data_IF_264072334410
#
_entry.id   IF_264072334410
#
_cell.length_a   1.000
_cell.length_b   1.000
_cell.length_c   1.000
_cell.angle_alpha   90.00
_cell.angle_beta   90.00
_cell.angle_gamma   90.00
#
_symmetry.space_group_name_H-M   'P 1'
#
loop_
_entity.id
_entity.type
_entity.pdbx_description
1 polymer ?
#
# COMPACT_ATOMS: atom_id res chain seq x y z
N UNK A 1 32.97 -4.04 -15.42
CA UNK A 1 31.81 -3.96 -16.02
C UNK A 1 30.38 -4.16 -15.77
N UNK A 2 30.44 -5.08 -14.49
CA UNK A 2 29.29 -5.37 -13.68
C UNK A 2 29.10 -3.93 -12.82
N UNK A 3 29.97 -3.10 -12.15
CA UNK A 3 29.92 -2.17 -11.31
C UNK A 3 30.01 -1.00 -12.06
N UNK A 4 29.92 -0.77 -13.31
CA UNK A 4 29.91 0.35 -14.14
C UNK A 4 28.36 0.41 -14.55
N UNK A 5 27.84 -0.95 -15.48
CA UNK A 5 26.69 -1.00 -15.36
C UNK A 5 25.08 -0.92 -14.29
N UNK A 6 25.91 -1.11 -12.88
CA UNK A 6 25.17 -0.72 -11.79
C UNK A 6 25.21 0.74 -11.31
N UNK A 7 26.12 1.36 -11.65
CA UNK A 7 26.62 2.80 -11.48
C UNK A 7 25.50 3.56 -12.40
N UNK A 8 25.88 3.10 -13.69
CA UNK A 8 25.17 3.82 -15.07
C UNK A 8 23.63 3.82 -14.75
N UNK A 9 22.98 2.17 -14.14
CA UNK A 9 21.21 2.25 -13.48
C UNK A 9 20.77 3.72 -12.22
N UNK A 10 21.70 3.71 -11.43
CA UNK A 10 21.43 4.11 -10.41
C UNK A 10 21.50 6.07 -10.48
N UNK A 11 22.14 6.47 -11.74
CA UNK A 11 22.07 8.02 -12.19
C UNK A 11 21.12 8.08 -12.89
N UNK A 12 20.44 7.35 -13.51
CA UNK A 12 19.88 7.72 -14.70
C UNK A 12 17.81 7.13 -14.11
N UNK A 13 18.04 6.78 -12.68
CA UNK A 13 16.64 7.25 -11.55
C UNK A 13 16.94 8.35 -11.20
N UNK A 14 17.56 9.15 -10.75
CA UNK A 14 17.69 10.70 -10.55
C UNK A 14 17.01 11.86 -11.53
N UNK A 15 16.77 11.88 -12.70
CA UNK A 15 16.01 12.64 -13.30
C UNK A 15 14.50 11.89 -13.93
N UNK A 16 14.15 11.26 -13.13
CA UNK A 16 12.74 10.28 -13.20
C UNK A 16 11.76 10.23 -12.71
N UNK A 17 10.52 10.34 -12.68
CA UNK A 17 9.07 9.98 -11.38
C UNK A 17 9.11 9.08 -11.04
N UNK A 18 9.59 7.85 -11.64
CA UNK A 18 9.09 6.36 -11.61
C UNK A 18 11.04 5.73 -10.68
N UNK A 19 10.66 4.24 -10.61
CA UNK A 19 11.90 3.68 -10.14
C UNK A 19 11.72 2.50 -10.57
N UNK A 20 12.82 1.71 -11.01
CA UNK A 20 13.05 0.36 -11.40
C UNK A 20 12.82 -0.55 -10.39
N UNK A 21 12.47 -1.52 -10.83
CA UNK A 21 12.11 -3.10 -9.29
C UNK A 21 12.57 -4.01 -10.59
N UNK A 22 12.36 -4.25 -11.48
CA UNK A 22 12.33 -5.60 -12.38
C UNK A 22 12.07 -5.52 -13.45
N UNK A 23 12.62 -6.62 -14.69
CA UNK A 23 12.47 -6.48 -16.35
C UNK A 23 10.88 -6.45 -16.61
N UNK A 24 10.10 -5.18 -16.90
CA UNK A 24 8.89 -4.81 -17.39
C UNK A 24 7.89 -4.28 -15.97
N UNK A 25 9.10 -4.47 -14.74
CA UNK A 25 8.37 -4.02 -13.73
C UNK A 25 8.53 -2.06 -12.98
N UNK A 26 8.16 -1.48 -13.28
CA UNK A 26 8.33 0.20 -12.42
C UNK A 26 7.58 0.41 -12.10
N UNK A 27 7.54 1.03 -10.66
CA UNK A 27 7.01 1.75 -9.63
C UNK A 27 6.98 3.25 -9.71
N UNK A 28 6.11 3.90 -9.23
CA UNK A 28 5.75 6.05 -9.08
C UNK A 28 5.45 5.85 -7.73
N UNK A 29 6.31 6.84 -6.91
CA UNK A 29 6.21 6.83 -5.67
C UNK A 29 4.88 8.17 -5.47
N UNK A 30 3.75 8.03 -5.12
CA UNK A 30 3.05 8.94 -4.78
C UNK A 30 2.51 9.15 -3.59
N UNK A 31 3.53 10.62 -3.41
CA UNK A 31 3.69 10.81 -1.81
C UNK A 31 4.50 9.86 -0.95
N UNK A 32 3.31 9.18 -0.05
CA UNK A 32 4.06 7.96 1.04
C UNK A 32 3.47 6.49 0.40
N UNK A 33 2.53 6.35 -0.54
CA UNK A 33 2.10 5.01 -1.39
C UNK A 33 3.02 4.96 -2.55
N UNK A 34 2.97 3.77 -3.34
CA UNK A 34 3.76 3.29 -4.59
C UNK A 34 2.40 3.10 -5.26
N UNK A 35 2.78 3.46 -6.75
CA UNK A 35 1.98 2.40 -7.24
C UNK A 35 2.76 1.84 -8.72
N UNK A 36 2.87 0.69 -9.52
CA UNK A 36 3.08 -0.28 -10.45
C UNK A 36 2.92 -0.36 -11.48
N UNK A 37 3.68 -0.06 -12.61
CA UNK A 37 3.33 -0.53 -13.83
C UNK A 37 3.78 -1.87 -14.50
N UNK A 38 3.15 -2.61 -14.78
CA UNK A 38 3.73 -3.91 -15.45
C UNK A 38 3.42 -4.50 -16.21
N UNK A 39 4.37 -4.33 -17.65
CA UNK A 39 4.76 -5.14 -18.94
C UNK A 39 4.64 -6.08 -19.09
N UNK A 40 4.21 -6.48 -19.88
CA UNK A 40 3.77 -8.13 -20.04
C UNK A 40 4.50 -7.65 -22.15
N UNK A 41 5.80 -8.19 -22.02
CA UNK A 41 6.38 -8.10 -23.59
C UNK A 41 5.87 -8.56 -24.82
N UNK A 42 5.09 -10.02 -24.67
CA UNK A 42 4.61 -11.02 -25.38
C UNK A 42 3.48 -10.04 -25.81
N UNK A 43 2.32 -9.96 -25.35
CA UNK A 43 1.03 -8.92 -26.15
C UNK A 43 1.41 -7.52 -25.83
N UNK A 44 2.64 -6.83 -25.56
CA UNK A 44 2.77 -5.22 -25.71
C UNK A 44 1.52 -4.80 -24.50
N UNK A 45 0.78 -5.42 -23.51
CA UNK A 45 0.12 -4.75 -22.43
C UNK A 45 0.84 -4.21 -21.71
N UNK A 46 0.27 -3.01 -20.84
CA UNK A 46 0.62 -3.05 -19.65
C UNK A 46 -0.75 -3.31 -18.53
N UNK A 47 -0.34 -3.79 -17.26
CA UNK A 47 -1.24 -3.51 -16.32
C UNK A 47 -0.72 -1.99 -15.51
N UNK A 48 -1.78 -1.35 -14.48
CA UNK A 48 -1.55 -0.53 -13.85
C UNK A 48 -1.74 -0.87 -12.36
N UNK A 49 -0.99 -1.17 -11.04
CA UNK A 49 -1.45 -1.54 -10.09
C UNK A 49 -1.32 -0.64 -8.99
N UNK A 50 -2.49 -0.26 -8.61
CA UNK A 50 -3.28 0.72 -7.26
C UNK A 50 -3.22 1.91 -8.50
N UNK A 51 -3.60 2.98 -7.21
CA UNK A 51 -3.61 4.33 -8.05
C UNK A 51 -3.21 5.25 -7.33
N UNK A 52 -2.52 5.25 -6.60
CA UNK A 52 -2.04 6.10 -5.18
C UNK A 52 -3.55 7.38 -4.82
N UNK A 53 -2.84 8.26 -4.37
CA UNK A 53 -3.53 9.39 -3.73
C UNK A 53 -4.71 10.01 -4.81
N UNK A 54 -5.63 10.64 -3.77
CA UNK A 54 -6.36 11.77 -4.82
C UNK A 54 -5.54 12.71 -5.16
N UNK A 55 -5.52 13.27 -6.76
CA UNK A 55 -4.78 13.60 -7.45
C UNK A 55 -3.38 13.02 -8.04
N UNK A 56 -3.18 11.83 -8.04
CA UNK A 56 -2.07 11.43 -9.14
C UNK A 56 -2.17 11.29 -10.33
N UNK A 57 -3.64 11.36 -10.53
CA UNK A 57 -3.91 10.84 -12.16
C UNK A 57 -2.96 11.53 -13.03
N UNK A 58 -2.91 12.49 -12.82
CA UNK A 58 -1.60 13.63 -13.86
C UNK A 58 -0.36 13.02 -13.88
N UNK A 59 0.33 12.63 -12.49
CA UNK A 59 1.69 12.13 -12.63
C UNK A 59 1.46 10.28 -13.31
N UNK A 60 0.62 9.79 -12.71
CA UNK A 60 0.61 8.36 -13.68
C UNK A 60 0.69 8.08 -15.39
N UNK A 61 -0.16 9.27 -15.69
CA UNK A 61 -0.17 9.22 -16.64
C UNK A 61 1.03 9.68 -17.61
N UNK A 62 1.34 10.70 -16.49
CA UNK A 62 2.29 11.32 -17.67
C UNK A 62 3.85 10.02 -17.41
N UNK A 63 4.13 9.31 -16.38
CA UNK A 63 5.20 8.30 -16.31
C UNK A 63 4.32 6.94 -17.38
N UNK A 64 3.42 6.57 -17.40
CA UNK A 64 2.81 5.73 -18.26
C UNK A 64 3.17 6.21 -19.86
N UNK A 65 3.21 7.04 -20.39
CA UNK A 65 3.12 7.70 -21.24
C UNK A 65 4.76 7.78 -21.64
N UNK A 66 6.02 8.34 -20.41
CA UNK A 66 6.99 7.61 -20.91
C UNK A 66 7.59 6.66 -21.13
N UNK A 67 7.41 5.43 -20.24
CA UNK A 67 7.14 4.40 -20.49
C UNK A 67 7.15 3.18 -21.55
N UNK A 68 5.51 4.12 -22.04
CA UNK A 68 4.88 3.11 -23.15
C UNK A 68 4.29 3.41 -24.30
N UNK A 69 5.13 4.70 -24.52
CA UNK A 69 4.66 5.81 -25.80
C UNK A 69 4.92 4.77 -27.02
N UNK A 70 4.08 4.41 -28.00
CA UNK A 70 3.06 5.23 -28.27
C UNK A 70 1.70 4.87 -27.61
N UNK A 71 1.44 3.86 -26.95
CA UNK A 71 0.43 3.00 -26.48
C UNK A 71 0.56 3.04 -24.57
N UNK A 72 0.47 4.30 -24.75
CA UNK A 72 0.64 4.86 -23.11
C UNK A 72 -0.66 4.49 -22.00
N UNK A 73 -1.99 3.70 -22.75
CA UNK A 73 -3.38 3.21 -21.85
C UNK A 73 -3.01 1.93 -21.35
N UNK A 74 -3.26 1.39 -19.81
CA UNK A 74 -3.22 -0.05 -19.44
C UNK A 74 -4.52 -0.73 -20.18
N UNK A 75 -4.46 -2.30 -20.34
CA UNK A 75 -5.17 -3.24 -20.61
C UNK A 75 -6.29 -2.83 -19.21
N UNK A 76 -5.92 -3.16 -17.55
CA UNK A 76 -6.42 -2.22 -16.88
C UNK A 76 -6.14 -2.05 -15.91
N UNK A 77 -6.56 -1.92 -15.01
CA UNK A 77 -6.11 -1.54 -13.51
C UNK A 77 -6.47 -2.89 -12.27
N UNK A 78 -5.43 -2.92 -11.77
CA UNK A 78 -5.49 -4.33 -10.50
C UNK A 78 -5.35 -3.34 -9.55
N UNK A 79 -6.55 -3.39 -8.10
CA UNK A 79 -6.22 -2.94 -7.03
C UNK A 79 -5.41 -4.39 -5.85
N UNK A 80 -4.73 -3.86 -5.53
CA UNK A 80 -4.00 -4.70 -4.03
C UNK A 80 -5.24 -4.50 -2.97
N UNK A 81 -5.81 -3.40 -2.63
CA UNK A 81 -7.16 -3.34 -2.05
C UNK A 81 -7.66 -1.87 -1.98
N UNK A 82 -8.89 -1.77 -1.42
CA UNK A 82 -9.56 0.00 -1.76
C UNK A 82 -9.00 1.06 -0.38
N UNK A 83 -8.02 0.75 0.31
CA UNK A 83 -8.21 2.52 0.41
C UNK A 83 -7.38 3.74 0.32
N UNK A 84 -7.68 4.78 0.58
CA UNK A 84 -8.00 6.18 -0.20
C UNK A 84 -6.65 6.31 -0.73
N UNK A 85 -5.19 5.70 -0.36
CA UNK A 85 -4.30 6.19 -0.85
C UNK A 85 -3.74 5.27 -2.44
N UNK A 86 -4.66 4.10 -2.37
CA UNK A 86 -4.40 3.21 -2.98
C UNK A 86 -5.12 3.33 -4.24
N UNK A 87 -6.49 3.93 -3.86
CA UNK A 87 -7.42 4.17 -4.86
C UNK A 87 -7.68 5.96 -5.45
N UNK A 88 -6.84 6.27 -5.06
CA UNK A 88 -7.60 7.96 -5.01
C UNK A 88 -8.13 8.41 -6.22
N UNK A 89 -6.88 7.78 -7.55
CA UNK A 89 -7.23 8.27 -8.80
C UNK A 89 -7.87 7.31 -9.86
N UNK A 90 -8.21 6.34 -8.95
CA UNK A 90 -8.95 5.21 -9.29
C UNK A 90 -10.25 5.26 -10.75
N UNK A 91 -11.19 6.39 -9.76
CA UNK A 91 -12.04 6.97 -10.91
C UNK A 91 -11.80 7.23 -11.98
N UNK A 92 -11.26 8.95 -11.77
CA UNK A 92 -10.56 9.43 -12.77
C UNK A 92 -10.06 8.70 -13.66
N UNK A 93 -8.67 7.73 -13.73
CA UNK A 93 -7.89 7.20 -14.51
C UNK A 93 -8.83 6.18 -15.07
N UNK A 94 -9.82 5.32 -14.69
CA UNK A 94 -10.78 4.33 -15.27
C UNK A 94 -11.55 4.65 -16.14
N UNK A 95 -11.83 6.21 -15.77
CA UNK A 95 -13.22 6.54 -16.72
C UNK A 95 -12.02 7.05 -18.15
N UNK A 96 -10.96 7.76 -17.99
CA UNK A 96 -9.89 8.18 -19.02
C UNK A 96 -9.43 7.63 -19.91
N UNK A 97 -9.21 6.32 -19.21
CA UNK A 97 -8.93 5.28 -20.08
C UNK A 97 -9.73 4.10 -20.60
N UNK A 98 -10.85 4.29 -19.99
CA UNK A 98 -11.76 3.40 -20.54
C UNK A 98 -11.49 2.01 -20.37
N UNK A 99 -10.89 1.50 -18.92
CA UNK A 99 -10.29 0.27 -18.72
C UNK A 99 -11.23 -0.25 -17.67
N UNK A 100 -11.42 -1.28 -17.24
CA UNK A 100 -11.58 -2.30 -16.31
C UNK A 100 -10.73 -1.78 -14.93
N UNK A 101 -11.79 -2.33 -13.89
CA UNK A 101 -10.88 -2.28 -12.75
C UNK A 101 -11.15 -4.03 -11.61
N UNK A 102 -9.76 -4.25 -11.86
CA UNK A 102 -9.66 -6.16 -11.14
C UNK A 102 -9.63 -5.54 -9.22
N UNK A 103 -10.34 -6.30 -9.11
CA UNK A 103 -9.89 -6.55 -7.59
C UNK A 103 -10.64 -7.69 -6.82
N UNK A 104 -10.22 -8.34 -5.74
CA UNK A 104 -10.62 -9.56 -4.72
C UNK A 104 -12.01 -9.26 -4.41
N UNK A 105 -13.15 -10.03 -4.44
CA UNK A 105 -14.47 -10.10 -4.61
C UNK A 105 -14.85 -9.87 -2.86
N UNK A 106 -13.78 -9.91 -2.02
CA UNK A 106 -14.01 -9.32 -0.93
C UNK A 106 -13.81 -7.76 -0.42
N UNK A 107 -13.65 -7.36 -1.59
CA UNK A 107 -12.95 -5.53 -1.57
C UNK A 107 -14.57 -4.78 -2.33
N UNK A 108 -15.38 -5.46 -2.96
CA UNK A 108 -16.34 -5.36 -3.63
C UNK A 108 -17.15 -4.76 -3.15
N UNK A 109 -17.95 -4.71 -1.79
CA UNK A 109 -18.66 -4.02 -0.93
C UNK A 109 -17.99 -2.83 -0.77
N UNK A 110 -16.89 -2.31 -0.65
CA UNK A 110 -15.99 -0.81 -0.49
C UNK A 110 -15.82 -0.01 -2.06
N UNK A 111 -15.67 -0.76 -2.77
CA UNK A 111 -15.85 -0.38 -4.30
C UNK A 111 -16.85 0.10 -5.17
N UNK A 112 -18.40 -0.69 -4.55
CA UNK A 112 -19.72 -0.53 -4.94
C UNK A 112 -20.32 0.23 -3.98
N UNK A 113 -19.84 1.19 -3.05
CA UNK A 113 -20.53 2.00 -2.26
C UNK A 113 -21.42 1.36 -0.85
N UNK A 114 -21.30 -0.18 -0.93
CA UNK A 114 -22.37 -0.76 -0.43
C UNK A 114 -21.69 -0.72 1.31
N UNK A 115 -20.46 -0.64 2.23
CA UNK A 115 -19.60 -1.24 3.21
C UNK A 115 -18.57 0.00 3.01
N UNK A 116 -18.36 0.70 4.28
CA UNK A 116 -17.63 1.12 5.10
C UNK A 116 -16.20 0.23 5.17
N UNK A 117 -14.24 0.51 5.39
CA UNK A 117 -14.03 -0.54 5.84
C UNK A 117 -14.37 -0.33 7.29
N UNK A 118 -13.51 -1.68 7.75
CA UNK A 118 -13.42 -1.29 9.05
C UNK A 118 -12.64 0.33 10.02
N UNK A 119 -13.40 1.09 10.52
CA UNK A 119 -12.48 2.22 10.80
C UNK A 119 -11.22 2.30 11.59
N UNK A 120 -10.05 2.85 11.08
CA UNK A 120 -8.75 3.10 11.44
C UNK A 120 -8.29 3.04 12.99
N UNK A 121 -7.65 2.47 13.73
CA UNK A 121 -7.09 2.45 14.91
C UNK A 121 -6.48 3.62 15.33
N UNK A 122 -6.40 4.60 15.96
CA UNK A 122 -5.25 5.81 16.39
C UNK A 122 -4.50 5.21 17.55
N UNK A 123 -5.25 4.09 17.86
CA UNK A 123 -4.49 3.82 19.32
C UNK A 123 -3.65 2.38 19.17
N UNK A 124 -3.27 1.97 17.74
CA UNK A 124 -2.61 0.66 17.10
C UNK A 124 -1.37 1.68 17.41
N UNK A 125 -0.40 1.36 18.29
CA UNK A 125 0.88 2.16 18.26
C UNK A 125 1.38 3.49 19.06
N UNK A 126 2.24 3.65 18.43
CA UNK A 126 2.85 4.87 18.47
C UNK A 126 2.67 5.81 17.08
N UNK A 127 3.18 7.30 17.11
CA UNK A 127 3.48 8.37 15.89
C UNK A 127 2.49 8.98 15.34
N UNK A 128 2.56 9.99 14.18
CA UNK A 128 1.45 11.24 14.29
C UNK A 128 0.82 10.67 12.78
N UNK A 129 0.48 9.89 12.12
CA UNK A 129 -0.19 9.12 10.98
C UNK A 129 -0.80 8.31 12.13
N UNK A 130 -0.47 7.63 13.03
CA UNK A 130 -1.23 6.60 13.49
C UNK A 130 -2.21 7.80 14.58
N UNK A 131 -1.72 8.09 15.12
CA UNK A 131 -2.74 9.33 15.91
C UNK A 131 -3.50 9.87 15.02
N UNK A 132 -3.39 10.71 14.18
CA UNK A 132 -4.18 11.52 12.83
C UNK A 132 -5.27 10.34 12.41
N UNK A 133 -5.12 9.16 12.46
CA UNK A 133 -5.86 7.83 11.29
C UNK A 133 -7.51 8.17 11.34
N UNK A 134 -7.56 9.04 12.48
CA UNK A 134 -9.13 8.81 12.62
C UNK A 134 -9.60 9.99 11.20
N UNK A 135 -8.80 10.83 10.92
CA UNK A 135 -9.32 12.01 9.68
C UNK A 135 -9.22 11.50 8.44
N UNK A 136 -8.36 9.97 8.15
CA UNK A 136 -8.43 9.10 7.00
C UNK A 136 -9.94 8.85 6.24
N UNK A 137 -9.90 9.25 5.04
CA UNK A 137 -10.81 8.56 4.32
C UNK A 137 -11.34 7.39 4.78
N UNK A 138 -12.30 6.30 4.81
CA UNK A 138 -13.25 4.88 5.25
C UNK A 138 -14.14 4.51 4.52
N UNK A 139 -14.87 5.58 3.69
CA UNK A 139 -16.29 5.66 3.13
C UNK A 139 -15.91 4.97 1.59
N UNK A 140 -16.62 4.00 1.68
CA UNK A 140 -16.54 3.53 -0.07
C UNK A 140 -16.46 4.18 -0.95
N UNK A 141 -16.49 3.99 -1.80
CA UNK A 141 -16.58 4.71 -3.51
C UNK A 141 -17.43 3.56 -4.55
N UNK A 142 -17.76 4.46 -5.31
CA UNK A 142 -18.79 2.74 -6.22
C UNK A 142 -18.25 3.26 -8.13
N UNK A 143 -17.27 2.09 -7.98
CA UNK A 143 -16.78 1.85 -9.62
C UNK A 143 -17.70 1.27 -10.68
N UNK A 144 -19.10 0.95 -10.81
CA UNK A 144 -19.77 1.07 -10.97
C UNK A 144 -19.07 -0.33 -11.78
N UNK A 145 -20.07 -0.24 -13.19
CA UNK A 145 -19.47 -1.32 -14.33
C UNK A 145 -18.45 -1.75 -14.40
N UNK A 146 -17.45 -0.91 -14.02
CA UNK A 146 -15.95 -1.01 -14.13
C UNK A 146 -15.43 -2.20 -13.36
N UNK A 147 -15.53 -2.18 -12.42
CA UNK A 147 -15.27 -3.20 -11.23
C UNK A 147 -15.59 -4.56 -11.89
N UNK A 148 -14.58 -5.49 -12.24
CA UNK A 148 -14.41 -7.09 -12.91
C UNK A 148 -14.09 -7.37 -11.28
N UNK A 149 -14.11 -8.50 -10.69
CA UNK A 149 -13.71 -9.69 -9.78
C UNK A 149 -12.34 -10.59 -10.14
N UNK A 150 -11.32 -10.52 -9.81
CA UNK A 150 -10.01 -11.52 -9.81
C UNK A 150 -10.49 -12.88 -9.74
N UNK A 151 -10.59 -13.49 -10.60
CA UNK A 151 -10.93 -14.87 -10.43
C UNK A 151 -10.03 -15.48 -9.63
N UNK A 152 -10.95 -16.74 -8.95
CA UNK A 152 -10.44 -17.88 -7.77
C UNK A 152 -9.22 -18.30 -8.20
N UNK A 153 -9.08 -18.28 -9.26
CA UNK A 153 -7.40 -19.77 -9.62
C UNK A 153 -6.51 -18.76 -9.23
N UNK A 154 -6.29 -17.51 -8.72
CA UNK A 154 -4.89 -16.76 -8.39
C UNK A 154 -4.57 -15.71 -9.94
N UNK A 155 -5.15 -16.28 -11.09
CA UNK A 155 -4.85 -15.16 -12.45
C UNK A 155 -5.39 -13.78 -12.43
N UNK A 156 -4.34 -13.25 -13.25
CA UNK A 156 -4.55 -11.95 -13.00
C UNK A 156 -4.81 -11.49 -14.73
N UNK A 157 -6.05 -11.39 -15.14
CA UNK A 157 -6.27 -11.07 -16.55
C UNK A 157 -5.81 -10.05 -17.15
N UNK A 158 -4.73 -10.36 -18.15
CA UNK A 158 -3.68 -9.72 -19.03
C UNK A 158 -2.10 -9.49 -18.29
N UNK A 159 -2.24 -10.70 -17.65
CA UNK A 159 -0.79 -10.98 -16.61
C UNK A 159 -0.21 -12.06 -16.84
N UNK A 160 -0.19 -13.19 -17.63
CA UNK A 160 -0.15 -14.87 -17.69
C UNK A 160 1.14 -15.22 -16.52
N UNK A 161 1.91 -14.47 -16.97
CA UNK A 161 3.12 -14.79 -15.48
C UNK A 161 2.99 -14.71 -14.77
N UNK A 162 2.13 -13.81 -14.45
CA UNK A 162 1.75 -13.35 -12.75
C UNK A 162 0.31 -13.96 -12.02
N UNK A 163 0.89 -14.39 -10.94
CA UNK A 163 -0.47 -14.74 -9.98
C UNK A 163 -0.52 -13.80 -8.64
N UNK A 164 -2.14 -13.37 -8.43
CA UNK A 164 -2.02 -12.69 -7.46
C UNK A 164 -2.45 -13.85 -5.73
N UNK A 165 -2.35 -13.77 -4.80
CA UNK A 165 -1.80 -14.18 -3.40
C UNK A 165 -2.86 -13.32 -3.05
N UNK A 166 -4.10 -14.50 -2.11
CA UNK A 166 -4.87 -13.61 -1.42
C UNK A 166 -4.01 -13.22 -0.29
N UNK A 167 -3.97 -11.90 0.51
CA UNK A 167 -3.31 -11.37 1.60
C UNK A 167 -3.72 -10.71 2.63
N UNK A 168 -4.99 -11.45 3.07
CA UNK A 168 -5.99 -10.69 4.40
C UNK A 168 -5.16 -9.96 5.59
N UNK A 169 -5.76 -9.37 6.16
CA UNK A 169 -5.66 -8.98 7.39
C UNK A 169 -5.15 -6.86 7.60
N UNK A 170 -4.88 -6.88 6.88
CA UNK A 170 -4.65 -5.20 6.10
C UNK A 170 -6.02 -4.80 5.64
N UNK A 171 -6.36 -5.54 4.70
CA UNK A 171 -7.70 -4.81 4.34
C UNK A 171 -8.29 -7.21 3.95
N UNK A 172 -9.91 -7.00 3.82
CA UNK A 172 -10.40 -8.30 4.15
C UNK A 172 -10.03 -9.25 2.60
N UNK A 173 -10.30 -8.16 1.31
CA UNK A 173 -9.43 -8.99 0.29
C UNK A 173 -8.18 -8.35 -0.11
N UNK A 174 -7.48 -7.70 0.39
CA UNK A 174 -6.11 -7.70 0.02
C UNK A 174 -5.36 -8.55 -0.77
N UNK A 175 -5.06 -8.37 -1.56
CA UNK A 175 -3.99 -9.02 -2.50
C UNK A 175 -2.32 -8.79 -2.80
N UNK A 176 -1.69 -9.68 -2.56
CA UNK A 176 -0.19 -9.07 -3.22
C UNK A 176 0.15 -10.39 -4.57
N UNK A 177 0.96 -9.48 -5.74
CA UNK A 177 1.36 -10.36 -6.73
C UNK A 177 2.41 -10.50 -6.90
N UNK A 178 2.52 -11.78 -7.26
CA UNK A 178 4.17 -12.52 -7.41
C UNK A 178 4.28 -13.11 -9.31
N UNK A 179 5.22 -12.65 -9.59
CA UNK A 179 5.97 -13.63 -10.97
C UNK A 179 6.87 -14.37 -10.69
N UNK A 180 6.80 -15.61 -10.75
CA UNK A 180 7.43 -17.01 -10.28
C UNK A 180 8.62 -17.21 -11.16
N UNK A 181 8.59 -16.86 -12.38
CA UNK A 181 9.95 -16.66 -13.20
C UNK A 181 11.24 -15.93 -13.13
N UNK A 182 11.11 -15.03 -12.42
CA UNK A 182 11.90 -14.19 -11.44
C UNK A 182 11.84 -13.51 -9.62
N UNK A 183 10.72 -14.10 -9.30
CA UNK A 183 10.46 -13.84 -8.10
C UNK A 183 10.25 -12.72 -7.67
N UNK A 184 9.50 -12.03 -8.27
CA UNK A 184 9.16 -10.57 -8.15
C UNK A 184 7.77 -10.66 -7.20
N UNK A 185 8.21 -10.28 -5.88
CA UNK A 185 6.89 -9.77 -5.29
C UNK A 185 6.71 -8.21 -5.37
N UNK A 186 5.01 -7.72 -5.59
CA UNK A 186 4.70 -6.60 -5.56
C UNK A 186 3.84 -7.16 -4.25
N UNK A 187 4.02 -7.01 -2.83
CA UNK A 187 3.53 -7.35 -1.49
C UNK A 187 2.27 -6.05 -1.74
N UNK A 188 2.04 -5.30 -1.86
CA UNK A 188 0.70 -4.31 -1.66
C UNK A 188 1.05 -4.18 0.13
N UNK A 189 0.39 -3.86 0.92
CA UNK A 189 0.39 -3.64 2.43
C UNK A 189 0.30 -4.57 3.55
N UNK A 190 0.16 -6.00 2.79
CA UNK A 190 0.56 -6.90 3.63
C UNK A 190 1.86 -6.50 4.48
N UNK A 191 2.86 -6.05 4.14
CA UNK A 191 3.89 -5.60 4.73
C UNK A 191 5.02 -4.50 4.05
N UNK A 192 5.63 -3.48 4.81
CA UNK A 192 6.33 -2.21 4.15
C UNK A 192 7.81 -2.79 4.43
N UNK A 193 8.04 -1.50 3.69
CA UNK A 193 9.66 -1.02 3.68
C UNK A 193 9.96 0.20 4.52
N UNK A 194 9.10 0.72 4.78
CA UNK A 194 9.74 2.05 6.04
C UNK A 194 8.54 1.95 6.94
N UNK A 195 9.20 2.30 8.09
CA UNK A 195 8.03 2.47 9.65
C UNK A 195 7.14 3.55 8.91
N UNK A 196 6.11 3.05 8.63
CA UNK A 196 4.67 4.60 8.79
C UNK A 196 4.48 5.21 9.55
N UNK A 197 4.64 4.89 10.77
CA UNK A 197 4.64 5.43 12.28
C UNK A 197 5.35 6.81 12.23
N UNK A 198 6.68 7.26 12.08
CA UNK A 198 7.06 8.02 12.11
C UNK A 198 7.09 9.09 10.98
N UNK A 199 6.82 10.15 11.50
CA UNK A 199 7.06 11.48 10.22
C UNK A 199 8.84 11.45 9.84
N UNK A 200 9.40 11.01 11.24
CA UNK A 200 11.13 11.11 10.68
C UNK A 200 11.60 9.63 9.92
N UNK A 201 11.00 8.51 10.31
CA UNK A 201 11.52 7.81 8.69
C UNK A 201 10.43 7.65 7.60
N UNK A 202 9.19 8.30 8.53
CA UNK A 202 8.92 8.43 6.54
C UNK A 202 10.07 9.32 5.73
N UNK A 203 10.34 10.23 5.92
CA UNK A 203 11.57 11.21 5.82
C UNK A 203 12.61 10.69 5.57
N UNK A 204 13.18 10.40 6.61
CA UNK A 204 14.42 9.81 6.64
C UNK A 204 14.71 8.51 5.56
N UNK A 205 13.82 7.38 4.96
CA UNK A 205 13.64 6.73 4.50
C UNK A 205 14.27 5.58 4.37
N UNK A 206 14.69 5.26 6.26
CA UNK A 206 15.33 3.66 6.65
C UNK A 206 14.38 2.43 5.86
N UNK A 207 15.37 2.05 5.10
CA UNK A 207 15.23 0.64 4.55
C UNK A 207 14.66 -0.52 5.34
N UNK A 208 13.72 -0.41 5.93
CA UNK A 208 13.60 -1.29 6.93
C UNK A 208 12.00 -2.14 6.93
N UNK A 209 12.21 -3.65 6.27
CA UNK A 209 11.15 -4.08 6.72
C UNK A 209 10.27 -4.12 8.10
N UNK A 210 9.14 -3.92 7.74
CA UNK A 210 8.25 -3.79 9.03
C UNK A 210 6.70 -4.40 8.35
N UNK A 211 5.82 -4.70 9.59
CA UNK A 211 4.77 -5.27 9.42
C UNK A 211 3.66 -4.33 8.66
N UNK A 212 2.25 -4.72 8.63
CA UNK A 212 1.60 -4.18 7.78
C UNK A 212 1.34 -2.75 8.62
N UNK A 213 0.49 -1.17 7.57
CA UNK A 213 0.11 -0.26 8.49
C UNK A 213 -0.55 -0.44 9.74
N UNK A 214 -0.09 -0.57 11.21
CA UNK A 214 -1.18 -0.65 12.06
C UNK A 214 -2.41 -0.30 13.03
N UNK A 215 -2.42 0.90 11.67
CA UNK A 215 -3.63 2.06 11.98
C UNK A 215 -4.48 1.56 11.24
N UNK A 216 -3.98 0.68 10.10
CA UNK A 216 -5.52 -0.04 9.15
C UNK A 216 -5.72 -1.54 9.50
N UNK A 217 -4.77 -2.19 9.95
CA UNK A 217 -4.97 -3.80 10.12
C UNK A 217 -5.39 -3.90 11.03
N UNK A 218 -6.89 -4.85 10.96
CA UNK A 218 -8.00 -5.28 11.54
C UNK A 218 -7.64 -6.68 12.37
N UNK A 219 -6.97 -7.30 11.18
CA UNK A 219 -6.83 -8.64 12.11
C UNK A 219 -5.32 -9.26 11.81
N UNK A 220 -4.93 -8.87 13.09
CA UNK A 220 -3.71 -9.34 13.06
C UNK A 220 -3.32 -10.88 12.68
N UNK A 221 -3.74 -11.40 12.98
CA UNK A 221 -3.55 -13.38 12.95
C UNK A 221 -3.61 -13.34 11.32
N UNK A 222 -5.10 -13.09 10.62
CA UNK A 222 -4.86 -12.91 8.98
C UNK A 222 -3.28 -12.76 8.66
N UNK A 223 -3.02 -10.98 9.08
CA UNK A 223 -1.78 -10.54 8.71
C UNK A 223 -0.43 -11.38 8.92
N UNK A 224 -0.61 -11.92 9.93
CA UNK A 224 0.74 -12.72 10.08
C UNK A 224 1.02 -14.10 9.16
N UNK A 225 -0.05 -14.81 9.01
CA UNK A 225 -0.24 -15.63 7.71
C UNK A 225 -0.22 -14.79 6.68
N UNK A 226 -0.62 -14.14 5.93
CA UNK A 226 0.27 -13.35 4.73
C UNK A 226 1.14 -12.78 4.46
N UNK A 227 1.81 -12.76 5.68
CA UNK A 227 3.53 -12.17 5.64
C UNK A 227 4.16 -13.75 6.00
N UNK A 228 3.65 -14.61 6.07
CA UNK A 228 4.29 -16.02 6.59
C UNK A 228 3.78 -16.84 4.79
N UNK A 229 3.11 -16.72 3.99
CA UNK A 229 2.72 -17.29 3.14
C UNK A 229 3.11 -16.19 1.77
N UNK A 230 4.11 -14.76 2.19
CA UNK A 230 4.64 -14.70 1.12
C UNK A 230 6.08 -14.63 1.24
N UNK A 231 6.37 -15.13 2.61
CA UNK A 231 8.13 -15.32 2.97
C UNK A 231 8.07 -16.62 2.52
N UNK A 232 7.13 -17.57 2.56
CA UNK A 232 7.61 -19.03 1.88
C UNK A 232 7.86 -19.05 0.47
N UNK A 233 7.30 -17.81 -0.36
CA UNK A 233 7.83 -17.82 -1.47
C UNK A 233 9.16 -17.84 -1.88
N UNK A 234 9.81 -17.26 -0.92
CA UNK A 234 11.04 -16.98 -1.09
C UNK A 234 11.45 -15.64 -2.22
N UNK A 235 11.03 -14.75 -2.09
CA UNK A 235 11.08 -13.69 -3.69
C UNK A 235 12.64 -13.16 -3.40
N UNK A 236 12.95 -12.50 -4.92
CA UNK A 236 14.22 -12.40 -5.19
C UNK A 236 14.62 -10.91 -4.80
N UNK A 237 13.03 -10.29 -5.01
CA UNK A 237 12.94 -8.73 -4.90
C UNK A 237 11.47 -8.42 -4.27
N UNK A 238 11.64 -7.50 -3.84
CA UNK A 238 9.90 -6.83 -3.02
C UNK A 238 9.44 -5.74 -2.90
N UNK A 239 8.57 -5.35 -3.73
CA UNK A 239 8.50 -4.59 -3.88
C UNK A 239 6.54 -3.81 -2.94
N UNK A 240 6.62 -2.86 -2.39
CA UNK A 240 6.01 -2.77 -0.97
C UNK A 240 4.96 -1.86 -1.43
N UNK A 241 3.22 -1.37 -0.52
CA UNK A 241 2.65 -0.40 -1.24
C UNK A 241 3.52 1.24 -0.52
N UNK A 242 4.23 0.48 0.76
CA UNK A 242 5.13 1.85 1.22
C UNK A 242 6.40 1.70 1.13
N UNK A 243 6.74 2.41 0.70
CA UNK A 243 9.15 2.43 0.62
C UNK A 243 9.60 1.92 -0.59
N UNK A 244 10.95 1.46 -0.29
CA UNK A 244 11.32 1.38 -1.16
C UNK A 244 11.51 -0.05 -1.98
N UNK A 245 11.71 -0.86 -3.20
CA UNK A 245 11.61 -2.61 -2.96
C UNK A 245 13.18 -2.59 -2.52
N UNK A 246 12.82 -4.14 -2.31
CA UNK A 246 14.48 -4.74 -1.51
C UNK A 246 14.56 -5.63 -2.10
N UNK A 247 15.67 -6.24 -2.08
CA UNK A 247 16.43 -7.06 -2.88
C UNK A 247 17.72 -7.68 -2.47
N UNK A 248 17.95 -9.45 -2.42
CA UNK A 248 19.50 -9.66 -1.86
C UNK A 248 18.90 -10.06 -0.81
N UNK A 249 20.33 -9.81 0.65
CA UNK A 249 20.12 -9.75 2.16
C UNK A 249 19.42 -9.12 2.91
N UNK A 250 18.83 -7.99 2.01
CA UNK A 250 17.46 -7.07 2.63
C UNK A 250 16.29 -8.11 2.96
N UNK A 251 16.02 -8.77 2.20
CA UNK A 251 15.29 -10.21 2.01
C UNK A 251 15.06 -11.22 3.08
N UNK A 252 16.26 -11.39 3.93
CA UNK A 252 16.19 -11.63 5.26
C UNK A 252 15.52 -11.31 5.98
N UNK A 253 15.32 -10.01 6.54
CA UNK A 253 14.51 -9.38 7.23
C UNK A 253 12.87 -9.49 6.63
N UNK A 254 12.55 -10.01 6.12
CA UNK A 254 11.36 -10.50 5.57
C UNK A 254 11.01 -12.36 6.25
N UNK A 255 12.12 -13.00 6.66
CA UNK A 255 11.76 -13.92 7.02
C UNK A 255 11.85 -14.29 8.28
N UNK A 256 13.02 -12.81 9.34
CA UNK A 256 12.69 -12.26 10.57
C UNK A 256 11.40 -11.75 10.97
N UNK A 257 10.37 -10.97 10.00
CA UNK A 257 9.12 -10.34 10.30
C UNK A 257 8.24 -11.70 10.29
N UNK A 258 8.25 -13.12 9.68
CA UNK A 258 7.49 -13.80 9.60
C UNK A 258 7.64 -14.50 10.72
N UNK A 259 8.53 -14.85 11.38
CA UNK A 259 9.32 -15.46 12.25
C UNK A 259 8.67 -14.81 13.87
N UNK A 260 8.61 -13.09 13.68
CA UNK A 260 8.73 -12.89 14.94
C UNK A 260 7.79 -11.51 14.87
N UNK A 261 6.64 -12.01 13.85
CA UNK A 261 5.41 -11.21 13.49
C UNK A 261 4.98 -10.64 14.57
N UNK A 262 4.47 -11.87 15.67
CA UNK A 262 3.96 -11.11 16.80
C UNK A 262 4.51 -10.04 17.87
N UNK A 263 5.73 -10.21 17.52
CA UNK A 263 6.59 -9.18 18.43
C UNK A 263 6.71 -7.97 17.66
N UNK A 264 7.01 -7.91 16.58
CA UNK A 264 7.39 -6.75 15.75
C UNK A 264 6.20 -6.18 14.83
N UNK A 265 5.58 -6.86 14.68
CA UNK A 265 4.18 -6.12 13.83
C UNK A 265 3.06 -5.69 14.78
N UNK A 266 2.67 -6.89 15.63
CA UNK A 266 1.88 -6.57 16.41
C UNK A 266 1.94 -5.58 17.30
N UNK A 267 0.54 -4.24 16.92
CA UNK A 267 1.05 -3.84 18.67
C UNK A 267 0.49 -3.58 19.87
N UNK A 268 1.43 -3.47 20.73
CA UNK A 268 0.92 -3.85 22.31
C UNK A 268 -0.21 -3.13 22.83
N UNK A 269 -0.86 -2.45 21.99
CA UNK A 269 -2.58 -2.03 22.60
C UNK A 269 -3.35 -1.39 21.12
N UNK A 270 -4.42 -1.57 21.19
CA UNK A 270 -5.22 -1.24 19.68
C UNK A 270 -6.89 -2.09 19.87
N UNK A 271 -7.35 -1.23 19.07
CA UNK A 271 -8.74 -1.74 19.40
C UNK A 271 -8.73 -3.35 19.07
N UNK A 272 -8.01 -3.22 17.48
CA UNK A 272 -7.96 -4.49 16.72
C UNK A 272 -7.02 -5.87 17.54
N UNK A 273 -6.08 -5.61 18.58
CA UNK A 273 -4.93 -6.02 19.20
C UNK A 273 -5.55 -7.63 19.57
N UNK A 274 -6.50 -7.50 20.81
CA UNK A 274 -7.20 -8.98 21.17
C UNK A 274 -8.19 -9.23 20.47
N UNK A 275 -8.58 -8.30 19.35
CA UNK A 275 -10.20 -8.64 18.90
C UNK A 275 -10.37 -8.45 17.71
N UNK A 276 -10.34 -9.04 16.66
CA UNK A 276 -10.40 -8.40 15.46
C UNK A 276 -11.73 -8.43 14.39
N UNK A 277 -11.71 -7.25 13.57
CA UNK A 277 -12.89 -6.74 12.90
C UNK A 277 -13.24 -7.98 12.16
N UNK A 278 -14.14 -8.64 11.84
CA UNK A 278 -15.11 -9.46 10.81
C UNK A 278 -15.89 -8.84 9.81
N UNK A 279 -15.19 -9.07 8.43
CA UNK A 279 -15.84 -8.82 7.46
C UNK A 279 -15.57 -9.75 6.03
N UNK A 280 -17.04 -9.90 5.71
CA UNK A 280 -17.24 -11.00 4.18
C UNK A 280 -17.63 -10.02 3.21
N UNK A 281 -18.42 -10.73 2.40
CA UNK A 281 -19.10 -10.90 0.88
C UNK A 281 -19.80 -9.72 1.16
N UNK A 282 -20.56 -9.38 2.24
CA UNK A 282 -21.57 -7.85 2.45
C UNK A 282 -20.91 -6.57 3.08
N UNK A 283 -19.34 -7.01 3.00
CA UNK A 283 -19.10 -5.94 3.82
C UNK A 283 -18.89 -6.14 5.01
N UNK A 284 -18.79 -4.89 6.25
CA UNK A 284 -18.50 -5.04 7.60
C UNK A 284 -19.30 -5.92 8.19
N UNK A 285 -18.88 -6.84 8.98
CA UNK A 285 -20.22 -7.96 10.22
C UNK A 285 -19.88 -7.40 11.50
N UNK A 286 -18.42 -7.33 11.84
CA UNK A 286 -18.17 -6.67 12.98
C UNK A 286 -17.33 -5.94 13.52
N UNK A 287 -17.19 -4.91 14.20
CA UNK A 287 -16.39 -3.94 14.66
C UNK A 287 -16.52 -4.31 16.11
N UNK A 288 -14.70 -4.16 16.96
CA UNK A 288 -14.35 -4.21 18.48
C UNK A 288 -15.09 -3.21 18.85
N UNK A 289 -15.50 -2.94 19.83
CA UNK A 289 -15.89 -2.23 20.40
C UNK A 289 -14.79 -0.74 21.04
N UNK A 290 -14.75 0.04 20.97
CA UNK A 290 -13.42 0.45 21.61
C UNK A 290 -13.72 1.89 23.04
N UNK A 291 -12.99 1.52 23.70
CA UNK A 291 -12.67 2.95 24.86
C UNK A 291 -12.64 4.07 24.17
N UNK A 292 -12.71 4.32 22.90
CA UNK A 292 -12.41 5.62 21.54
C UNK A 292 -12.41 7.05 22.51
N UNK A 293 -13.22 7.11 23.43
CA UNK A 293 -13.58 8.76 23.72
C UNK A 293 -12.61 9.14 24.56
N UNK A 294 -12.03 8.63 25.16
CA UNK A 294 -10.75 9.08 26.18
C UNK A 294 -9.18 8.84 25.51
N UNK A 295 -9.05 8.30 24.35
CA UNK A 295 -8.09 8.02 23.58
C UNK A 295 -7.90 8.84 22.43
N UNK A 296 -9.11 9.40 21.73
CA UNK A 296 -8.94 10.30 20.87
C UNK A 296 -8.76 11.90 21.77
N UNK A 297 -9.49 11.78 22.47
CA UNK A 297 -9.41 13.05 22.95
C UNK A 297 -7.90 13.13 23.22
N UNK A 298 -7.20 12.29 23.99
CA UNK A 298 -5.77 12.30 24.60
C UNK A 298 -5.28 12.54 23.05
N UNK A 299 -5.12 11.76 21.80
CA UNK A 299 -5.05 12.02 20.62
C UNK A 299 -4.83 13.63 20.05
N UNK A 300 -6.09 13.93 20.20
CA UNK A 300 -6.15 15.20 20.04
C UNK A 300 -5.54 16.67 21.02
N UNK A 301 -5.68 15.94 22.31
CA UNK A 301 -4.70 17.17 23.25
C UNK A 301 -3.09 17.00 22.51
N UNK A 302 -2.32 15.92 21.80
CA UNK A 302 -1.20 15.49 21.93
C UNK A 302 -1.24 16.43 20.50
N UNK A 303 -1.84 16.43 19.71
CA UNK A 303 -1.21 17.19 18.22
C UNK A 303 -1.81 18.84 18.48
N UNK A 304 -2.66 18.90 19.60
CA UNK A 304 -3.28 20.77 19.40
C UNK A 304 -2.07 20.97 20.10
N UNK A 305 -1.23 20.35 21.20
CA UNK A 305 0.37 21.07 22.04
C UNK A 305 0.93 20.82 21.15
N UNK A 306 1.61 19.82 20.49
CA UNK A 306 2.54 20.12 18.97
C UNK A 306 2.24 21.01 18.51
N UNK A 307 1.36 21.47 18.11
CA UNK A 307 0.78 22.43 17.03
C UNK A 307 0.94 24.12 18.12
N UNK A 308 0.89 24.05 19.18
CA UNK A 308 0.71 25.43 19.78
C UNK A 308 2.56 25.44 19.74
N UNK A 309 3.24 24.52 19.74
CA UNK A 309 4.71 24.67 20.47
C UNK A 309 5.34 25.01 19.40
N UNK A 310 4.98 24.02 17.66
CA UNK A 310 5.68 24.73 16.36
C UNK A 310 4.91 26.11 16.32
N UNK A 311 3.75 26.99 16.53
CA UNK A 311 3.72 27.98 16.13
C UNK A 311 4.47 29.21 17.41
N UNK A 312 4.36 28.41 18.79
CA UNK A 312 5.38 29.06 19.60
C UNK A 312 6.85 29.25 18.84
N UNK A 313 7.43 28.43 18.49
CA UNK A 313 8.93 28.32 17.73
C UNK A 313 8.76 29.25 16.71
N UNK A 314 8.39 29.04 15.92
CA UNK A 314 8.03 30.20 14.40
C UNK A 314 7.77 31.35 15.01
N UNK A 315 7.00 32.05 16.06
CA UNK A 315 7.24 33.06 16.64
C UNK A 315 8.33 33.48 17.25
N UNK A 316 8.99 33.13 18.23
CA UNK A 316 10.32 33.48 18.83
C UNK A 316 11.33 33.41 17.72
N UNK A 317 11.42 32.32 16.42
CA UNK A 317 12.17 32.24 15.45
C UNK A 317 11.77 34.13 14.66
N UNK A 318 10.71 34.26 14.44
CA UNK A 318 10.73 35.52 13.80
C UNK A 318 11.05 36.70 14.89
N UNK A 319 11.22 36.98 15.59
CA UNK A 319 10.90 37.78 16.81
C UNK A 319 13.06 37.87 16.60
N UNK A 320 13.48 37.01 16.63
CA UNK A 320 15.35 36.80 16.69
C UNK A 320 16.16 36.67 14.82
N UNK A 321 15.06 37.22 13.88
CA UNK A 321 15.81 37.33 12.92
C UNK A 321 15.47 38.59 12.12
#
# INVERSE_FOLDING_TARGET
>A
MKKQQALVKIKACAEHEWFYVAPGVWGLRDRIVNVYFIHDPSTNHWILVDTGMRGAAARIKRVARELFWPQATPAAIVLTHGHFDHIGAVMQLADEWDVPVYAHYLEAPYLTGRSSYPPPDPTAGGGLFTWLSFLFPKGPIDLGGRLLLLPEQGNIPGLDEWKYIHTPGHAPGHVSLYREQDGVLIAGDAFVTTRQESLTSVWRQERRLSGPPRYFTYDWALAERSVQSLAALQPSIVATGHGHPMEGEALAALQDLANNFQEEAVPRHGRYTGDPAVAGISGVEYVPATNSKKTILKAVAVVALLGIGALLASEVKKRYS
#
